data_IF_680117466009
#
_entry.id   IF_680117466009
#
_cell.length_a   1.000
_cell.length_b   1.000
_cell.length_c   1.000
_cell.angle_alpha   90.00
_cell.angle_beta   90.00
_cell.angle_gamma   90.00
#
_symmetry.space_group_name_H-M   'P 1'
#
loop_
_entity.id
_entity.type
_entity.pdbx_description
1 polymer ?
#
# COMPACT_ATOMS: atom_id res chain seq x y z
N UNK A 1 -79.04 45.75 33.76
CA UNK A 1 -77.39 45.64 33.99
C UNK A 1 -76.88 44.61 33.58
N UNK A 2 -76.13 44.08 32.33
CA UNK A 2 -75.62 43.09 32.14
C UNK A 2 -73.85 42.73 32.72
N UNK A 3 -73.72 41.72 33.04
CA UNK A 3 -72.23 41.74 33.71
C UNK A 3 -71.59 41.13 32.52
N UNK A 4 -70.42 41.27 31.61
CA UNK A 4 -69.87 40.54 30.72
C UNK A 4 -68.83 40.29 31.53
N UNK A 5 -68.69 38.67 31.39
CA UNK A 5 -67.57 37.84 32.03
C UNK A 5 -66.61 37.81 30.35
N UNK A 6 -65.33 37.81 31.03
CA UNK A 6 -64.37 38.11 30.16
C UNK A 6 -63.68 36.35 29.93
N UNK A 7 -63.63 35.75 29.42
CA UNK A 7 -63.06 33.75 29.30
C UNK A 7 -61.57 34.04 28.86
N UNK A 8 -60.48 34.30 29.91
CA UNK A 8 -59.11 34.21 29.14
C UNK A 8 -58.90 32.19 28.85
N UNK A 9 -58.81 32.48 27.67
CA UNK A 9 -58.21 31.29 26.83
C UNK A 9 -56.59 31.34 27.02
N UNK A 10 -56.05 30.19 27.43
CA UNK A 10 -54.82 30.00 27.62
C UNK A 10 -54.02 29.23 26.46
N UNK A 11 -54.03 29.53 25.32
CA UNK A 11 -53.03 28.36 24.38
C UNK A 11 -51.96 28.01 24.88
N UNK A 12 -52.13 26.56 24.94
CA UNK A 12 -50.39 25.69 24.73
C UNK A 12 -50.50 25.60 23.83
N UNK A 13 -49.31 26.11 23.41
CA UNK A 13 -48.60 26.01 22.10
C UNK A 13 -47.50 24.74 22.50
N UNK A 14 -47.72 23.57 22.01
CA UNK A 14 -46.93 22.49 21.97
C UNK A 14 -46.02 22.67 20.66
N UNK A 15 -44.52 22.94 20.77
CA UNK A 15 -43.36 23.14 20.14
C UNK A 15 -43.25 21.16 20.02
N UNK A 16 -43.28 21.07 18.80
CA UNK A 16 -43.26 19.94 18.02
C UNK A 16 -41.87 19.80 17.60
N UNK A 17 -40.55 19.61 18.25
CA UNK A 17 -38.96 19.49 17.90
C UNK A 17 -39.31 18.25 17.01
N UNK A 18 -39.46 18.73 15.72
CA UNK A 18 -39.01 18.01 14.72
C UNK A 18 -37.23 17.48 14.79
N UNK A 19 -36.71 16.50 15.06
CA UNK A 19 -35.44 16.23 14.97
C UNK A 19 -35.19 15.24 13.84
N UNK A 20 -34.42 16.68 12.78
CA UNK A 20 -34.29 16.26 11.69
C UNK A 20 -32.99 15.05 11.76
N UNK A 21 -33.57 13.52 11.49
CA UNK A 21 -32.85 12.75 11.26
C UNK A 21 -32.16 12.82 9.87
N UNK A 22 -30.84 13.58 10.20
CA UNK A 22 -30.25 13.98 8.24
C UNK A 22 -29.96 12.21 8.35
N UNK A 23 -30.56 11.64 7.33
CA UNK A 23 -30.26 10.82 6.38
C UNK A 23 -28.88 10.43 6.18
N UNK A 24 -27.93 10.16 6.41
CA UNK A 24 -26.05 10.00 6.03
C UNK A 24 -26.42 9.35 5.00
N UNK A 25 -26.34 10.16 3.68
CA UNK A 25 -26.77 9.89 2.65
C UNK A 25 -25.76 8.14 2.08
N UNK A 26 -26.68 7.63 1.58
CA UNK A 26 -25.77 6.17 1.13
C UNK A 26 -25.01 6.95 -0.01
N UNK A 27 -23.89 6.60 0.32
CA UNK A 27 -22.82 7.10 -0.92
C UNK A 27 -23.42 5.57 -2.07
N UNK A 28 -23.91 5.98 -3.06
CA UNK A 28 -24.00 5.44 -4.07
C UNK A 28 -22.17 5.00 -4.60
N UNK A 29 -21.89 4.06 -4.26
CA UNK A 29 -20.72 3.24 -4.61
C UNK A 29 -21.15 2.76 -6.90
N UNK A 30 -20.44 3.69 -7.46
CA UNK A 30 -20.74 3.43 -8.41
C UNK A 30 -20.23 1.87 -9.00
N UNK A 31 -20.65 1.23 -9.07
CA UNK A 31 -20.59 -0.29 -9.53
C UNK A 31 -20.78 -1.18 -10.77
N UNK A 32 -20.37 0.35 -12.12
CA UNK A 32 -20.16 0.22 -13.54
C UNK A 32 -18.80 -1.02 -13.63
N UNK A 33 -19.00 -1.54 -14.80
CA UNK A 33 -18.10 -2.72 -14.59
C UNK A 33 -16.45 -2.08 -15.04
N UNK A 34 -15.06 -2.20 -14.93
CA UNK A 34 -14.48 -1.54 -15.69
C UNK A 34 -13.80 -2.72 -16.46
N UNK A 35 -14.39 -2.59 -17.89
CA UNK A 35 -14.31 -3.47 -18.75
C UNK A 35 -12.69 -3.07 -20.11
N UNK A 36 -11.86 -2.32 -19.54
CA UNK A 36 -10.96 -1.57 -20.09
C UNK A 36 -9.32 -2.11 -19.45
N UNK A 37 -8.53 -1.62 -19.74
CA UNK A 37 -7.26 -2.11 -19.08
C UNK A 37 -6.85 -0.43 -18.38
N UNK A 38 -6.86 -0.90 -17.01
CA UNK A 38 -6.99 0.23 -15.85
C UNK A 38 -5.54 0.10 -15.07
N UNK A 39 -5.55 1.16 -14.58
CA UNK A 39 -4.51 1.54 -13.29
C UNK A 39 -5.30 2.02 -12.39
N UNK A 40 -4.99 0.92 -11.34
CA UNK A 40 -5.56 1.53 -9.90
C UNK A 40 -4.60 1.94 -8.78
N UNK A 41 -4.90 3.01 -8.60
CA UNK A 41 -4.27 4.03 -7.60
C UNK A 41 -4.75 4.21 -5.95
N UNK A 42 -4.38 3.47 -5.36
CA UNK A 42 -5.05 3.85 -3.48
C UNK A 42 -4.49 4.86 -3.37
N UNK A 43 -5.33 6.23 -2.72
CA UNK A 43 -5.21 7.02 -2.25
C UNK A 43 -5.57 7.24 -0.44
N UNK A 44 -4.46 7.69 -0.28
CA UNK A 44 -4.90 6.89 0.93
C UNK A 44 -5.39 8.03 2.00
N UNK A 45 -5.13 9.04 2.19
CA UNK A 45 -6.02 10.49 2.59
C UNK A 45 -7.48 9.94 2.73
N UNK A 46 -7.58 10.21 1.05
CA UNK A 46 -9.03 10.16 0.26
C UNK A 46 -9.57 8.84 0.83
N UNK A 47 -9.22 8.36 1.44
CA UNK A 47 -9.94 6.52 0.99
C UNK A 47 -10.10 6.34 0.20
N UNK A 48 -9.92 6.40 -0.82
CA UNK A 48 -10.34 5.81 -2.04
C UNK A 48 -9.30 5.14 -3.43
N UNK A 49 -9.96 4.38 -4.07
CA UNK A 49 -9.29 4.22 -5.29
C UNK A 49 -9.15 5.12 -6.75
N UNK A 50 -8.87 5.97 -7.09
CA UNK A 50 -9.26 6.10 -8.41
C UNK A 50 -8.55 4.83 -9.78
N UNK A 51 -9.41 4.51 -10.51
CA UNK A 51 -9.44 4.01 -11.86
C UNK A 51 -9.01 4.81 -13.52
N UNK A 52 -7.91 4.36 -13.31
CA UNK A 52 -7.52 5.26 -14.80
C UNK A 52 -7.45 4.38 -15.92
N UNK A 53 -8.16 4.97 -16.60
CA UNK A 53 -8.48 4.19 -18.14
C UNK A 53 -7.09 4.58 -18.57
N UNK A 54 -6.24 3.39 -19.40
CA UNK A 54 -4.48 3.01 -20.03
C UNK A 54 -4.39 3.48 -21.17
N UNK A 55 -5.87 3.81 -21.80
CA UNK A 55 -5.70 3.89 -23.15
C UNK A 55 -6.21 5.41 -23.70
N UNK A 56 -6.54 6.54 -22.60
CA UNK A 56 -7.19 7.77 -22.50
C UNK A 56 -5.86 8.17 -21.49
N UNK A 57 -5.36 7.66 -20.38
CA UNK A 57 -4.55 8.32 -19.10
C UNK A 57 -5.85 9.04 -18.61
N UNK A 58 -6.44 8.81 -18.64
CA UNK A 58 -7.78 10.10 -17.32
C UNK A 58 -8.05 8.94 -16.46
N UNK A 59 -8.77 9.84 -15.29
CA UNK A 59 -9.66 8.61 -14.38
C UNK A 59 -11.54 8.77 -14.78
N UNK A 60 -11.09 7.28 -15.23
CA UNK A 60 -12.71 6.74 -15.70
C UNK A 60 -14.09 7.11 -14.21
N UNK A 61 -13.35 6.85 -12.97
CA UNK A 61 -14.15 6.45 -12.00
C UNK A 61 -13.32 6.59 -10.57
N UNK A 62 -13.88 7.20 -9.69
CA UNK A 62 -13.51 6.09 -8.18
C UNK A 62 -14.05 5.49 -7.39
N UNK A 63 -13.13 4.60 -6.74
CA UNK A 63 -14.01 3.85 -5.47
C UNK A 63 -13.93 4.42 -4.61
N UNK A 64 -14.96 4.52 -3.33
CA UNK A 64 -14.79 4.71 -2.35
C UNK A 64 -15.06 3.65 -1.36
N UNK A 65 -14.01 3.19 -0.61
CA UNK A 65 -13.44 2.11 0.79
C UNK A 65 -14.18 2.62 1.79
N UNK A 66 -14.82 1.56 2.09
CA UNK A 66 -15.30 1.69 3.57
C UNK A 66 -14.73 2.25 4.78
N UNK A 67 -15.60 3.29 5.53
CA UNK A 67 -14.50 3.75 6.83
C UNK A 67 -14.69 2.50 7.26
N UNK A 68 -13.35 1.92 8.10
CA UNK A 68 -13.22 0.73 8.97
C UNK A 68 -13.08 1.45 10.52
N UNK A 69 -14.24 -0.20 11.11
CA UNK A 69 -13.78 0.70 12.97
C UNK A 69 -12.31 0.60 13.39
N UNK A 70 -11.92 1.29 13.73
CA UNK A 70 -10.82 1.22 14.55
C UNK A 70 -11.20 0.75 15.89
N UNK A 71 -10.80 -0.50 16.43
CA UNK A 71 -10.74 -1.06 18.12
C UNK A 71 -9.68 0.01 18.54
N UNK A 72 -10.40 0.94 19.05
CA UNK A 72 -9.58 1.47 19.92
C UNK A 72 -9.65 0.72 21.38
N UNK A 73 -8.34 0.74 21.98
CA UNK A 73 -8.14 0.68 23.17
C UNK A 73 -9.07 0.78 24.26
N UNK A 74 -9.12 -0.49 25.05
CA UNK A 74 -9.81 0.18 26.35
C UNK A 74 -9.84 1.33 27.22
N UNK A 75 -10.24 2.46 26.49
CA UNK A 75 -10.31 3.86 27.92
C UNK A 75 -10.59 5.03 27.10
N UNK A 76 -10.13 5.35 25.68
CA UNK A 76 -10.78 6.75 25.23
C UNK A 76 -12.97 6.30 24.62
N UNK A 77 -13.51 6.90 24.75
CA UNK A 77 -14.46 7.52 24.45
C UNK A 77 -14.69 7.28 22.76
N UNK A 78 -15.31 6.23 22.19
CA UNK A 78 -15.82 6.28 20.94
C UNK A 78 -15.04 5.32 20.15
N UNK A 79 -15.33 4.18 19.76
CA UNK A 79 -15.68 3.23 18.58
C UNK A 79 -16.11 4.21 17.33
N UNK A 80 -15.51 5.15 17.01
CA UNK A 80 -15.69 5.81 15.90
C UNK A 80 -15.36 5.05 14.30
N UNK A 81 -16.00 5.23 13.03
CA UNK A 81 -15.31 4.54 12.09
C UNK A 81 -14.59 5.50 11.27
N UNK A 82 -13.35 5.18 11.37
CA UNK A 82 -12.29 6.20 10.89
C UNK A 82 -11.54 5.97 9.42
N UNK A 83 -10.60 6.82 8.78
CA UNK A 83 -9.49 6.67 7.79
C UNK A 83 -8.61 5.23 8.50
N UNK A 84 -8.80 4.49 8.22
CA UNK A 84 -7.27 3.55 8.54
C UNK A 84 -6.43 3.46 7.58
N UNK A 85 -6.21 4.78 6.82
CA UNK A 85 -5.03 4.88 5.71
C UNK A 85 -4.62 3.59 5.05
N UNK A 86 -5.70 3.48 3.85
CA UNK A 86 -5.19 2.64 2.86
C UNK A 86 -3.92 2.78 2.17
N UNK A 87 -3.24 1.70 2.23
CA UNK A 87 -1.61 1.77 1.53
C UNK A 87 -1.18 1.15 0.71
N UNK A 88 -1.12 -0.29 0.50
CA UNK A 88 -0.69 -0.29 -0.77
C UNK A 88 -1.95 -1.67 -1.19
N UNK A 89 -1.72 -1.97 -2.87
CA UNK A 89 -2.96 -2.82 -3.39
C UNK A 89 -2.52 -3.50 -4.28
N UNK A 90 -3.22 -4.88 -4.21
CA UNK A 90 -2.50 -6.07 -5.35
C UNK A 90 -3.71 -6.65 -5.98
N UNK A 91 -2.81 -7.27 -6.61
CA UNK A 91 -4.17 -8.05 -7.82
C UNK A 91 -3.91 -9.35 -7.60
N UNK A 92 -5.06 -10.33 -7.29
CA UNK A 92 -5.18 -11.51 -7.98
C UNK A 92 -4.13 -12.30 -9.33
N UNK A 93 -3.77 -13.19 -8.83
CA UNK A 93 -3.32 -13.58 -10.24
C UNK A 93 -4.15 -13.91 -11.54
N UNK A 94 -5.49 -14.18 -11.63
CA UNK A 94 -6.41 -14.11 -12.86
C UNK A 94 -7.33 -12.72 -12.76
N UNK A 95 -6.77 -11.80 -11.83
CA UNK A 95 -7.44 -10.25 -11.92
C UNK A 95 -8.11 -9.64 -11.31
N UNK A 96 -9.20 -11.01 -10.87
CA UNK A 96 -10.26 -10.94 -11.24
C UNK A 96 -10.33 -10.48 -8.96
N UNK A 97 -9.79 -10.00 -8.18
CA UNK A 97 -10.00 -9.61 -7.23
C UNK A 97 -8.64 -8.60 -6.95
N UNK A 98 -8.60 -7.72 -5.94
CA UNK A 98 -7.48 -6.73 -5.82
C UNK A 98 -7.64 -6.88 -3.75
N UNK A 99 -6.24 -6.76 -3.55
CA UNK A 99 -6.58 -6.67 -1.90
C UNK A 99 -5.64 -5.36 -1.66
N UNK A 100 -6.38 -5.01 -0.69
CA UNK A 100 -5.49 -3.37 -0.20
C UNK A 100 -5.22 -4.14 1.67
N UNK A 101 -4.37 -3.30 2.11
CA UNK A 101 -3.78 -3.20 3.11
C UNK A 101 -4.20 -2.00 3.70
N UNK A 102 -4.83 -1.64 5.37
CA UNK A 102 -4.91 -0.81 6.06
C UNK A 102 -3.92 -0.76 7.45
N UNK A 103 -3.14 -0.01 7.49
CA UNK A 103 -1.99 -0.16 8.22
C UNK A 103 -3.09 0.50 9.78
N UNK A 104 -3.78 1.01 9.27
CA UNK A 104 -4.56 2.34 10.52
C UNK A 104 -3.46 3.50 11.00
N UNK A 105 -2.54 3.98 10.45
CA UNK A 105 -2.21 5.06 10.56
C UNK A 105 -1.64 5.73 9.05
N UNK A 106 -1.31 7.14 8.71
CA UNK A 106 -0.43 7.98 7.70
C UNK A 106 0.80 7.45 7.93
N UNK A 107 1.31 6.39 6.69
CA UNK A 107 2.41 6.23 6.51
C UNK A 107 2.81 6.37 5.22
N UNK A 108 2.67 7.33 4.74
CA UNK A 108 2.99 8.28 3.52
C UNK A 108 3.71 9.16 3.50
N UNK A 109 4.23 9.66 3.07
CA UNK A 109 5.25 10.82 3.20
C UNK A 109 7.01 10.72 3.59
N UNK A 110 7.21 9.53 2.96
CA UNK A 110 8.73 9.01 2.97
C UNK A 110 9.06 8.41 4.20
N UNK A 111 9.58 7.29 3.52
CA UNK A 111 10.13 6.25 4.43
C UNK A 111 10.85 7.02 5.58
N UNK A 112 10.75 8.63 6.41
CA UNK A 112 11.76 8.92 7.15
C UNK A 112 10.77 9.26 8.48
N UNK A 113 9.35 8.75 8.00
CA UNK A 113 7.82 9.08 9.30
C UNK A 113 7.98 7.43 9.76
N UNK A 114 8.38 6.39 8.78
CA UNK A 114 8.00 5.11 10.06
C UNK A 114 9.27 5.39 10.84
N UNK A 115 10.54 5.94 10.46
CA UNK A 115 11.56 5.93 11.34
C UNK A 115 11.32 7.02 12.18
N UNK A 116 10.61 7.83 12.29
CA UNK A 116 10.75 9.45 13.39
C UNK A 116 9.65 8.69 14.13
N UNK A 117 8.74 7.79 13.79
CA UNK A 117 7.74 7.65 14.69
C UNK A 117 8.34 6.64 15.93
N UNK A 118 9.64 5.84 14.98
CA UNK A 118 9.86 4.46 16.04
C UNK A 118 11.24 5.02 16.60
N UNK A 119 11.93 5.88 16.33
CA UNK A 119 13.31 5.88 16.87
C UNK A 119 13.53 7.35 18.24
N UNK A 120 12.48 8.03 18.34
CA UNK A 120 12.60 8.65 19.31
C UNK A 120 12.38 7.99 20.66
N UNK A 121 13.05 8.16 21.81
CA UNK A 121 13.15 7.12 22.83
C UNK A 121 12.02 7.57 23.84
N UNK A 122 11.67 8.83 23.86
CA UNK A 122 10.21 9.08 24.14
C UNK A 122 8.76 7.89 23.84
N UNK A 123 9.00 7.45 23.10
CA UNK A 123 7.91 6.77 22.75
C UNK A 123 8.01 5.41 22.76
N UNK A 124 8.81 3.95 23.49
CA UNK A 124 9.07 3.23 24.21
C UNK A 124 7.28 2.45 24.26
N UNK A 125 6.70 3.58 25.14
CA UNK A 125 5.37 3.77 25.98
C UNK A 125 4.72 4.56 25.02
N UNK A 126 4.32 5.19 23.79
CA UNK A 126 3.62 5.21 22.93
C UNK A 126 3.59 3.99 21.91
N UNK A 127 4.55 3.28 21.43
CA UNK A 127 5.03 2.56 20.37
C UNK A 127 4.06 1.30 21.18
N UNK A 128 3.55 0.86 21.86
CA UNK A 128 2.89 0.15 22.82
C UNK A 128 1.46 -0.04 22.34
N UNK A 129 1.00 1.73 22.45
CA UNK A 129 0.21 2.11 22.14
C UNK A 129 -0.63 2.23 20.74
N UNK A 130 0.48 3.04 20.19
CA UNK A 130 0.26 2.79 17.90
C UNK A 130 0.82 1.12 17.21
N UNK A 131 0.76 0.31 18.35
CA UNK A 131 1.28 -1.15 17.64
C UNK A 131 0.22 -2.19 18.15
N UNK A 132 -0.81 -1.69 19.04
CA UNK A 132 -2.31 -2.09 19.65
C UNK A 132 -3.11 -1.29 18.30
N UNK A 133 -2.57 -0.44 17.06
CA UNK A 133 -3.80 -0.59 16.24
C UNK A 133 -4.05 -1.91 15.09
N UNK A 134 -5.41 -2.69 15.27
CA UNK A 134 -5.20 -3.56 14.24
C UNK A 134 -5.56 -3.16 12.89
N UNK A 135 -4.38 -3.43 12.24
CA UNK A 135 -4.88 -3.18 10.75
C UNK A 135 -5.59 -4.44 10.41
N UNK A 136 -5.55 -4.13 8.96
CA UNK A 136 -7.21 -4.37 8.20
C UNK A 136 -6.38 -5.14 6.24
N UNK A 137 -6.84 -6.00 6.07
CA UNK A 137 -6.87 -6.35 5.21
C UNK A 137 -8.53 -6.34 4.45
N UNK A 138 -8.96 -5.46 2.42
CA UNK A 138 -9.94 -5.39 2.47
C UNK A 138 -9.88 -6.30 1.08
N UNK A 139 -10.88 -7.35 0.75
CA UNK A 139 -10.64 -7.94 -0.43
C UNK A 139 -11.96 -7.54 -1.05
N UNK A 140 -11.41 -7.04 -2.66
CA UNK A 140 -12.87 -6.19 -3.46
C UNK A 140 -12.35 -7.05 -4.84
N UNK A 141 -13.73 -7.06 -5.57
CA UNK A 141 -13.85 -7.68 -6.57
C UNK A 141 -13.20 -6.37 -7.73
N UNK A 142 -12.49 -7.09 -8.49
CA UNK A 142 -11.48 -5.94 -9.40
C UNK A 142 -12.21 -5.04 -10.57
N UNK A 143 -13.47 -6.00 -10.68
CA UNK A 143 -14.06 -5.46 -11.96
C UNK A 143 -15.21 -4.51 -11.47
N UNK A 144 -15.64 -4.44 -10.56
CA UNK A 144 -17.10 -3.83 -10.00
C UNK A 144 -16.60 -2.75 -8.88
N UNK A 145 -15.42 -3.59 -7.81
CA UNK A 145 -14.88 -2.51 -6.79
C UNK A 145 -16.15 -3.55 -5.47
N UNK A 146 -16.98 -4.05 -5.50
CA UNK A 146 -16.87 -4.50 -4.57
C UNK A 146 -16.95 -5.23 -3.61
N UNK A 147 -16.91 -5.00 -2.30
CA UNK A 147 -16.49 -5.98 -1.18
C UNK A 147 -16.50 -7.66 -1.22
N UNK A 148 -15.91 -7.96 -1.25
CA UNK A 148 -15.76 -9.37 -0.88
C UNK A 148 -15.55 -10.17 0.83
N UNK A 149 -14.64 -9.27 1.22
CA UNK A 149 -13.82 -9.76 2.34
C UNK A 149 -13.51 -8.80 3.36
N UNK A 150 -13.06 -8.82 4.35
CA UNK A 150 -12.22 -7.88 5.29
C UNK A 150 -12.14 -8.83 6.08
N UNK A 151 -10.32 -8.89 6.95
CA UNK A 151 -9.72 -9.72 7.22
C UNK A 151 -9.43 -8.37 8.52
N UNK A 152 -9.21 -8.47 9.93
CA UNK A 152 -8.41 -8.02 11.14
C UNK A 152 -7.43 -8.58 11.89
N UNK A 153 -6.27 -7.86 11.76
CA UNK A 153 -4.94 -8.59 11.84
C UNK A 153 -4.68 -8.18 13.79
N UNK A 154 -4.18 -8.56 13.91
CA UNK A 154 -3.41 -8.24 15.49
C UNK A 154 -2.40 -7.75 15.58
N UNK A 155 -1.84 -6.89 14.63
CA UNK A 155 -0.89 -5.73 14.20
C UNK A 155 -1.47 -4.44 12.82
N UNK A 156 -0.03 -3.89 12.65
CA UNK A 156 -0.05 -3.60 11.36
C UNK A 156 -0.06 -4.36 10.18
N UNK A 157 -0.77 -3.95 9.26
CA UNK A 157 -0.50 -4.35 7.48
C UNK A 157 -0.08 -3.82 6.84
N UNK A 158 1.30 -3.58 6.15
CA UNK A 158 1.91 -2.89 5.39
C UNK A 158 1.43 -3.30 4.19
N UNK A 159 1.29 -4.57 3.41
CA UNK A 159 0.87 -5.00 2.41
C UNK A 159 0.39 -6.87 2.93
N UNK A 160 -0.26 -7.07 1.51
CA UNK A 160 -0.84 -8.41 1.48
C UNK A 160 -0.84 -8.66 -0.11
N UNK A 161 -0.08 -10.15 -0.31
CA UNK A 161 -0.20 -10.05 -1.68
C UNK A 161 -0.98 -11.96 -2.27
N UNK A 162 -1.16 -12.58 -3.33
CA UNK A 162 -1.59 -13.21 -3.57
C UNK A 162 -0.41 -14.21 -3.57
N UNK A 163 -0.64 -15.50 -3.58
CA UNK A 163 0.09 -16.53 -4.04
C UNK A 163 0.62 -16.72 -5.54
N UNK A 164 1.52 -16.65 -6.32
CA UNK A 164 1.15 -16.87 -8.15
C UNK A 164 0.19 -17.82 -8.29
N UNK A 165 0.17 -18.93 -7.73
CA UNK A 165 -1.07 -19.54 -7.95
C UNK A 165 -2.19 -19.64 -7.90
N UNK A 166 -2.50 -18.35 -7.08
CA UNK A 166 -3.92 -17.92 -6.35
C UNK A 166 -4.46 -18.58 -5.53
N UNK A 167 -3.93 -19.37 -4.86
CA UNK A 167 -4.82 -20.13 -3.51
C UNK A 167 -3.88 -19.55 -2.45
N UNK A 168 -3.61 -18.77 -2.03
CA UNK A 168 -2.66 -18.05 -0.52
C UNK A 168 -2.56 -16.85 -0.79
N UNK A 169 -3.33 -16.34 0.51
CA UNK A 169 -2.96 -14.24 0.54
C UNK A 169 -2.17 -14.52 1.79
N UNK A 170 -0.68 -13.82 1.63
CA UNK A 170 0.32 -13.18 2.37
C UNK A 170 0.22 -12.12 2.89
N UNK A 171 0.14 -11.63 4.33
CA UNK A 171 0.84 -10.67 4.66
C UNK A 171 1.52 -10.28 5.63
N UNK A 172 2.53 -9.71 5.65
CA UNK A 172 3.38 -8.93 6.39
C UNK A 172 2.55 -8.62 7.87
N UNK A 173 2.83 -8.75 9.19
CA UNK A 173 2.18 -8.03 10.24
C UNK A 173 3.46 -7.62 11.08
N UNK A 174 3.54 -5.91 11.23
CA UNK A 174 4.19 -5.63 11.95
C UNK A 174 4.38 -5.64 13.60
N UNK A 175 4.74 -6.07 14.20
CA UNK A 175 5.12 -6.75 15.47
C UNK A 175 6.54 -6.33 15.82
N UNK A 176 6.67 -6.28 17.17
CA UNK A 176 8.17 -6.57 18.15
C UNK A 176 8.14 -7.68 17.72
N UNK A 177 7.91 -9.24 17.75
CA UNK A 177 8.21 -10.31 17.40
C UNK A 177 7.05 -10.42 16.01
N UNK A 178 8.02 -9.88 14.97
CA UNK A 178 7.35 -9.92 13.43
C UNK A 178 6.19 -10.74 13.12
N UNK A 179 5.64 -11.33 12.29
CA UNK A 179 4.69 -12.32 11.90
C UNK A 179 4.36 -11.95 9.93
N UNK A 180 4.15 -13.48 9.41
CA UNK A 180 3.86 -13.45 8.12
C UNK A 180 2.78 -14.27 8.48
N UNK A 181 1.42 -13.82 7.87
CA UNK A 181 -0.07 -14.36 8.07
C UNK A 181 -0.12 -15.06 6.58
N UNK A 182 -0.50 -16.42 6.30
CA UNK A 182 -0.94 -17.33 5.00
C UNK A 182 -2.59 -17.25 5.02
N UNK A 183 -3.72 -17.17 4.62
CA UNK A 183 -4.64 -17.38 4.83
C UNK A 183 -5.09 -17.85 2.98
N UNK A 184 -6.09 -19.13 3.12
CA UNK A 184 -6.49 -19.76 2.09
C UNK A 184 -7.42 -18.75 1.24
N UNK A 185 -7.20 -18.33 0.00
CA UNK A 185 -7.44 -17.33 -0.82
C UNK A 185 -9.31 -17.56 -1.56
N UNK A 186 -9.59 -18.91 -0.73
CA UNK A 186 -11.00 -19.18 -1.24
C UNK A 186 -11.84 -18.76 0.09
N UNK A 187 -11.60 -18.81 1.06
CA UNK A 187 -12.52 -18.66 2.30
C UNK A 187 -12.30 -17.77 3.31
N UNK A 188 -10.78 -17.56 3.24
CA UNK A 188 -9.80 -16.53 3.52
C UNK A 188 -9.65 -16.79 5.30
N UNK A 189 -9.86 -18.51 5.07
CA UNK A 189 -9.25 -19.28 6.80
C UNK A 189 -8.15 -19.28 6.70
N UNK A 190 -7.40 -18.68 8.50
CA UNK A 190 -5.83 -18.35 8.55
C UNK A 190 -5.30 -20.26 8.77
N UNK A 191 -4.20 -19.87 7.42
CA UNK A 191 -3.52 -21.29 7.19
C UNK A 191 -2.18 -21.70 7.95
N UNK A 192 -1.65 -20.30 8.17
CA UNK A 192 -0.40 -20.29 8.95
C UNK A 192 0.21 -18.99 9.31
N UNK A 193 0.95 -19.26 10.28
CA UNK A 193 1.85 -17.92 11.12
C UNK A 193 2.98 -18.95 11.24
N UNK A 194 3.77 -17.81 10.53
CA UNK A 194 5.32 -17.42 10.73
C UNK A 194 6.29 -17.06 11.31
N UNK A 195 6.54 -16.84 12.50
CA UNK A 195 7.49 -16.06 13.24
C UNK A 195 8.48 -15.91 12.71
N UNK A 196 9.31 -14.08 12.28
CA UNK A 196 10.15 -13.46 11.37
C UNK A 196 10.78 -12.61 12.65
N UNK A 197 11.70 -11.65 11.62
CA UNK A 197 11.97 -10.66 12.32
C UNK A 197 11.03 -9.50 12.41
N UNK A 198 11.86 -8.27 13.66
CA UNK A 198 11.57 -7.15 14.01
C UNK A 198 10.42 -6.62 12.85
N UNK A 199 9.76 -6.01 13.52
CA UNK A 199 9.23 -5.13 11.96
C UNK A 199 8.63 -5.55 10.80
N UNK A 200 8.36 -6.67 10.16
CA UNK A 200 8.30 -6.84 8.82
C UNK A 200 7.50 -5.81 8.01
N UNK A 201 7.84 -5.13 6.91
CA UNK A 201 7.53 -4.43 6.32
C UNK A 201 6.46 -5.32 5.21
N UNK A 202 7.21 -5.43 4.40
CA UNK A 202 7.01 -6.50 3.20
C UNK A 202 6.97 -7.37 3.21
N UNK A 203 5.75 -8.26 2.19
CA UNK A 203 6.10 -9.92 2.01
C UNK A 203 6.33 -9.92 0.38
N UNK A 204 6.68 -10.35 -0.34
CA UNK A 204 7.31 -10.27 -1.70
C UNK A 204 7.45 -11.99 -2.29
N UNK A 205 6.83 -12.54 -3.16
CA UNK A 205 7.23 -14.03 -3.97
C UNK A 205 8.80 -13.39 -4.62
N UNK A 206 9.36 -14.73 -5.03
CA UNK A 206 10.26 -14.83 -6.38
C UNK A 206 9.32 -14.65 -7.33
N UNK A 207 9.97 -14.35 -8.96
CA UNK A 207 9.63 -14.66 -9.57
C UNK A 207 9.11 -16.11 -10.27
N UNK A 208 9.62 -16.80 -9.76
CA UNK A 208 9.62 -18.65 -9.90
C UNK A 208 7.96 -18.56 -8.69
N UNK A 209 7.57 -17.62 -7.83
CA UNK A 209 6.97 -18.09 -6.77
C UNK A 209 7.11 -19.06 -5.91
N UNK A 210 8.16 -19.48 -5.51
CA UNK A 210 8.77 -21.23 -4.52
C UNK A 210 9.33 -20.30 -3.48
N UNK A 211 9.75 -18.81 -3.51
CA UNK A 211 10.25 -18.68 -2.19
C UNK A 211 9.64 -16.88 -2.09
N UNK A 212 9.30 -16.84 -0.55
CA UNK A 212 8.93 -15.55 -0.10
C UNK A 212 9.92 -14.69 0.12
N UNK A 213 10.06 -13.94 0.30
CA UNK A 213 10.82 -12.73 0.93
C UNK A 213 10.45 -11.99 1.94
N UNK A 214 10.89 -11.49 3.13
CA UNK A 214 9.91 -10.36 3.94
C UNK A 214 11.22 -9.42 4.53
N UNK A 215 11.15 -8.21 4.43
CA UNK A 215 12.15 -7.32 4.84
C UNK A 215 11.97 -7.08 6.18
N UNK A 216 12.95 -7.25 7.64
CA UNK A 216 12.31 -7.21 8.55
C UNK A 216 13.02 -5.91 9.15
N UNK A 217 12.60 -4.55 8.77
CA UNK A 217 13.08 -3.34 8.95
C UNK A 217 14.08 -3.28 10.58
N UNK A 218 13.53 -3.80 11.65
CA UNK A 218 13.90 -3.26 12.81
C UNK A 218 15.57 -4.31 12.98
N UNK A 219 15.06 -5.85 12.26
CA UNK A 219 16.16 -6.50 12.51
C UNK A 219 17.59 -6.46 11.21
N UNK A 220 17.16 -5.22 10.67
CA UNK A 220 18.01 -5.30 9.54
C UNK A 220 18.78 -6.44 8.65
N UNK A 221 17.88 -7.49 8.46
CA UNK A 221 17.55 -8.79 7.44
C UNK A 221 16.63 -8.86 6.67
N UNK A 222 16.78 -9.85 5.98
CA UNK A 222 15.31 -10.63 4.90
C UNK A 222 15.42 -11.74 5.05
N UNK A 223 14.08 -12.06 5.78
CA UNK A 223 13.60 -13.76 5.76
C UNK A 223 13.17 -14.32 4.58
N UNK A 224 13.92 -15.49 4.36
CA UNK A 224 13.61 -15.89 2.87
C UNK A 224 12.70 -17.46 3.51
N UNK A 225 11.60 -17.55 2.68
CA UNK A 225 10.23 -18.73 3.00
C UNK A 225 10.32 -19.63 2.35
N UNK A 226 10.39 -20.37 2.13
CA UNK A 226 9.59 -21.54 1.49
C UNK A 226 8.09 -21.61 1.10
N UNK A 227 7.67 -21.11 -0.28
CA UNK A 227 6.41 -20.74 -0.53
C UNK A 227 5.49 -21.99 -0.28
N UNK A 228 5.80 -23.24 -0.07
CA UNK A 228 4.93 -25.07 -0.02
C UNK A 228 5.13 -24.97 1.21
N UNK A 229 6.23 -24.94 2.05
CA UNK A 229 6.02 -25.88 3.20
C UNK A 229 6.00 -24.82 4.64
N UNK A 230 6.41 -23.78 4.27
CA UNK A 230 6.03 -22.42 5.03
C UNK A 230 7.09 -22.16 5.76
N UNK A 231 8.30 -23.03 5.46
CA UNK A 231 9.41 -23.19 6.86
C UNK A 231 10.69 -22.11 5.89
N UNK A 232 11.02 -21.76 7.36
CA UNK A 232 12.29 -20.90 7.24
C UNK A 232 13.31 -21.56 6.35
N UNK A 233 13.54 -20.89 5.60
CA UNK A 233 14.88 -21.50 4.52
C UNK A 233 16.35 -21.01 5.17
N UNK A 234 16.22 -19.44 5.48
CA UNK A 234 17.46 -18.27 5.70
C UNK A 234 16.92 -17.56 5.97
N UNK A 235 17.88 -16.34 6.63
CA UNK A 235 17.67 -15.11 6.95
C UNK A 235 18.88 -14.31 6.87
N UNK A 236 19.33 -13.52 6.10
CA UNK A 236 20.26 -13.12 5.48
C UNK A 236 20.37 -11.42 6.02
N UNK A 237 21.59 -11.18 6.62
CA UNK A 237 21.55 -9.30 6.71
C UNK A 237 21.54 -8.56 5.80
N UNK A 238 20.67 -7.56 5.22
CA UNK A 238 20.74 -6.37 4.38
C UNK A 238 21.60 -5.01 5.32
N UNK A 239 21.43 -4.28 4.39
CA UNK A 239 21.61 -2.58 5.14
C UNK A 239 20.60 -2.29 6.01
N UNK A 240 20.61 -1.20 6.36
CA UNK A 240 20.26 -0.90 7.54
C UNK A 240 18.28 -0.33 7.44
N UNK A 241 17.58 -1.06 7.91
CA UNK A 241 15.75 -0.62 7.94
C UNK A 241 15.43 -1.35 6.54
N UNK A 242 15.39 -2.17 6.06
CA UNK A 242 15.33 -2.92 5.11
C UNK A 242 13.30 -2.82 4.80
N UNK A 243 12.70 -2.31 4.02
CA UNK A 243 11.30 -1.64 3.78
C UNK A 243 10.85 -3.03 3.00
N UNK A 244 11.01 -2.77 1.88
CA UNK A 244 11.00 -3.98 0.92
C UNK A 244 11.93 -4.85 0.00
N UNK A 245 11.07 -5.54 -0.49
CA UNK A 245 12.22 -6.96 -0.82
C UNK A 245 11.07 -7.11 -2.76
N UNK A 246 11.41 -6.22 -3.76
CA UNK A 246 11.12 -6.28 -4.59
C UNK A 246 11.22 -7.46 -5.68
N UNK A 247 10.52 -7.85 -6.38
CA UNK A 247 10.92 -8.25 -7.84
C UNK A 247 11.85 -7.90 -8.77
N UNK A 248 12.53 -7.87 -8.71
CA UNK A 248 14.06 -7.52 -9.67
C UNK A 248 14.65 -8.33 -11.20
N UNK A 249 15.77 -8.00 -11.70
CA UNK A 249 15.89 -8.72 -13.01
C UNK A 249 16.50 -9.44 -13.17
N UNK A 250 16.64 -10.53 -13.73
CA UNK A 250 17.34 -12.00 -14.13
C UNK A 250 17.87 -12.59 -12.53
N UNK A 251 16.47 -13.09 -12.42
CA UNK A 251 16.34 -13.96 -10.62
C UNK A 251 17.03 -13.18 -9.47
N UNK A 252 16.58 -11.65 -9.62
CA UNK A 252 17.07 -10.76 -7.78
C UNK A 252 15.94 -10.62 -7.37
N UNK A 253 16.16 -9.91 -6.03
CA UNK A 253 15.30 -9.25 -5.66
C UNK A 253 15.77 -8.12 -5.05
N UNK A 254 15.02 -7.35 -5.60
CA UNK A 254 15.95 -5.72 -4.90
C UNK A 254 15.40 -5.32 -3.40
N UNK A 255 16.51 -5.02 -2.83
CA UNK A 255 15.99 -5.02 -0.98
C UNK A 255 16.20 -3.15 -0.62
N UNK A 256 14.94 -2.49 -0.64
CA UNK A 256 15.17 -0.95 -0.26
C UNK A 256 15.97 -0.42 1.20
N UNK A 257 17.10 -0.10 1.47
CA UNK A 257 17.29 -0.17 2.69
C UNK A 257 17.14 1.30 3.02
N UNK A 258 16.37 1.35 3.69
CA UNK A 258 16.40 3.25 4.10
C UNK A 258 17.23 4.28 4.28
N UNK A 259 17.72 3.66 5.72
CA UNK A 259 18.87 4.55 6.80
C UNK A 259 20.28 4.80 5.47
N UNK A 260 20.38 3.01 5.07
CA UNK A 260 21.39 3.15 4.13
C UNK A 260 21.51 3.88 3.12
N UNK A 261 20.33 4.44 2.52
CA UNK A 261 20.23 4.76 1.41
C UNK A 261 20.86 3.77 0.28
N UNK A 262 20.61 2.77 0.25
CA UNK A 262 21.13 1.50 -0.83
C UNK A 262 19.88 0.89 -0.74
N UNK A 263 20.24 -0.08 -2.38
CA UNK A 263 19.28 -1.00 -3.07
C UNK A 263 20.36 -2.27 -2.93
N UNK A 264 19.85 -3.47 -2.00
CA UNK A 264 20.80 -4.58 -2.08
C UNK A 264 19.94 -5.68 -2.97
N UNK A 265 20.79 -6.36 -3.83
CA UNK A 265 20.50 -6.96 -4.98
C UNK A 265 21.25 -8.71 -4.25
N UNK A 266 19.91 -9.59 -3.90
CA UNK A 266 19.72 -10.56 -3.54
C UNK A 266 19.46 -11.66 -4.26
N UNK A 267 20.16 -12.90 -4.69
CA UNK A 267 19.78 -13.55 -5.65
C UNK A 267 18.37 -14.59 -5.01
N UNK A 268 17.79 -14.73 -6.06
CA UNK A 268 15.72 -15.29 -5.46
C UNK A 268 15.78 -16.94 -5.17
N UNK A 269 17.27 -17.42 -6.16
CA UNK A 269 17.43 -18.50 -5.74
C UNK A 269 17.91 -19.13 -4.66
N UNK A 270 19.41 -18.58 -4.28
CA UNK A 270 20.03 -18.81 -3.17
C UNK A 270 19.70 -17.94 -2.08
N UNK A 271 18.75 -17.07 -1.81
CA UNK A 271 19.07 -16.01 -1.38
C UNK A 271 20.10 -15.24 -0.46
N UNK A 272 20.79 -15.20 -1.39
CA UNK A 272 22.53 -14.50 -1.16
C UNK A 272 22.23 -13.26 -1.35
N UNK A 273 23.05 -12.23 -1.07
CA UNK A 273 23.35 -10.52 -1.51
C UNK A 273 24.41 -11.00 -2.08
N UNK A 274 23.77 -10.09 -3.29
CA UNK A 274 25.06 -10.00 -4.81
C UNK A 274 25.70 -9.08 -5.20
N UNK A 275 25.52 -7.90 -4.61
CA UNK A 275 25.54 -6.01 -4.83
C UNK A 275 24.98 -5.37 -4.36
N UNK A 276 25.15 -4.33 -4.48
CA UNK A 276 24.96 -3.07 -3.68
C UNK A 276 24.71 -1.79 -4.42
N UNK A 277 23.42 -1.14 -4.81
CA UNK A 277 23.45 0.13 -5.68
C UNK A 277 23.66 1.53 -4.18
N UNK A 278 24.83 2.25 -4.42
CA UNK A 278 24.59 3.64 -3.33
C UNK A 278 23.61 4.15 -4.24
N UNK A 279 22.36 5.11 -3.40
CA UNK A 279 21.52 6.06 -4.06
C UNK A 279 22.09 7.14 -3.76
N UNK A 280 22.19 7.70 -2.69
CA UNK A 280 22.24 8.67 -1.92
C UNK A 280 21.00 9.80 -1.43
N UNK A 281 20.22 9.00 -1.52
CA UNK A 281 18.75 9.69 -1.10
C UNK A 281 18.30 8.33 -0.47
N UNK A 282 17.16 8.95 0.20
CA UNK A 282 16.41 7.70 0.94
C UNK A 282 14.87 7.38 -0.24
N UNK A 283 15.11 5.94 -0.22
CA UNK A 283 14.44 5.08 -1.75
C UNK A 283 12.62 5.28 -1.34
N UNK A 284 11.54 5.53 -2.24
CA UNK A 284 10.66 5.01 -1.91
C UNK A 284 10.41 3.33 -2.38
N UNK A 285 10.51 3.48 -3.59
CA UNK A 285 9.97 2.05 -4.39
C UNK A 285 11.46 1.78 -5.58
N UNK A 286 12.16 0.88 -5.20
CA UNK A 286 12.57 0.36 -6.45
C UNK A 286 11.45 -0.55 -7.35
N UNK A 287 11.40 -0.46 -9.08
CA UNK A 287 11.07 -1.67 -9.41
C UNK A 287 11.75 -1.65 -11.26
N UNK A 288 11.57 -3.15 -11.40
CA UNK A 288 12.51 -3.24 -12.49
C UNK A 288 11.65 -3.38 -14.15
N UNK A 289 12.37 -2.81 -14.87
CA UNK A 289 11.81 -3.07 -16.08
C UNK A 289 12.76 -3.91 -17.15
N UNK A 290 12.30 -5.24 -17.46
CA UNK A 290 13.01 -6.04 -17.95
C UNK A 290 13.16 -5.86 -18.93
N UNK A 291 12.17 -5.11 -19.77
CA UNK A 291 12.00 -4.83 -21.49
C UNK A 291 13.43 -4.24 -21.88
N UNK A 292 13.91 -3.35 -20.55
CA UNK A 292 14.93 -1.91 -20.93
C UNK A 292 16.02 -2.51 -20.03
N UNK A 293 16.15 -3.23 -19.60
CA UNK A 293 17.33 -3.61 -18.34
C UNK A 293 17.57 -3.02 -17.47
N UNK A 294 16.93 -2.34 -16.90
CA UNK A 294 16.73 -1.33 -15.81
C UNK A 294 15.99 -1.37 -14.57
N UNK A 295 16.86 -0.82 -13.70
CA UNK A 295 16.15 -0.41 -12.86
C UNK A 295 15.76 0.75 -12.03
N UNK A 296 14.42 1.22 -11.58
CA UNK A 296 13.54 2.59 -11.52
C UNK A 296 13.38 3.12 -9.98
N UNK A 297 14.26 3.74 -9.39
CA UNK A 297 13.93 4.28 -7.65
C UNK A 297 13.80 5.29 -7.91
N UNK A 298 12.08 5.56 -7.15
CA UNK A 298 11.85 6.82 -6.82
C UNK A 298 12.54 7.50 -5.84
N UNK A 299 12.56 8.70 -5.63
CA UNK A 299 13.15 9.55 -4.83
C UNK A 299 12.20 10.36 -4.25
N UNK A 300 11.27 10.24 -3.37
CA UNK A 300 10.30 11.10 -2.58
C UNK A 300 10.41 12.55 -2.24
N UNK A 301 12.00 12.61 -1.64
CA UNK A 301 12.81 13.68 -1.45
C UNK A 301 12.94 15.12 -2.32
N UNK A 302 13.23 14.46 -3.14
CA UNK A 302 14.05 14.90 -4.52
C UNK A 302 13.09 14.87 -5.85
N UNK A 303 11.94 14.77 -5.52
CA UNK A 303 10.68 14.67 -6.40
C UNK A 303 10.85 13.95 -8.09
N UNK A 304 11.91 12.92 -7.80
CA UNK A 304 12.22 12.45 -9.16
C UNK A 304 11.96 10.71 -9.15
N UNK A 305 12.45 9.96 -10.45
CA UNK A 305 12.60 8.56 -10.26
C UNK A 305 14.54 8.78 -10.76
N UNK A 306 15.17 7.39 -10.38
CA UNK A 306 16.35 7.89 -10.93
C UNK A 306 16.30 6.36 -11.67
N UNK A 307 17.03 6.17 -12.75
CA UNK A 307 16.68 4.59 -13.60
C UNK A 307 18.68 4.04 -13.25
N UNK A 308 19.19 3.28 -13.27
CA UNK A 308 20.55 2.47 -13.68
C UNK A 308 19.78 1.63 -14.35
N UNK A 309 20.85 1.11 -15.50
CA UNK A 309 20.79 0.40 -16.56
C UNK A 309 21.76 -0.39 -15.80
N UNK A 310 21.49 -2.11 -15.88
CA UNK A 310 21.75 -3.12 -15.88
C UNK A 310 22.73 -3.67 -16.89
N UNK A 311 24.19 -3.58 -16.59
CA UNK A 311 25.67 -3.73 -17.37
C UNK A 311 26.42 -4.49 -17.37
N UNK A 312 27.19 -4.76 -17.39
CA UNK A 312 28.47 -6.31 -17.55
C UNK A 312 29.01 -5.77 -16.54
N UNK A 313 29.22 -5.00 -16.05
CA UNK A 313 29.92 -4.09 -14.77
C UNK A 313 28.90 -3.36 -13.85
N UNK A 314 27.80 -4.27 -13.65
CA UNK A 314 26.65 -3.86 -12.43
C UNK A 314 25.64 -2.89 -13.16
N UNK A 315 24.85 -1.98 -11.95
CA UNK A 315 23.90 -1.26 -12.16
C UNK A 315 24.79 0.30 -12.52
N UNK A 316 24.54 1.24 -13.22
CA UNK A 316 24.92 2.34 -13.85
C UNK A 316 23.89 3.43 -13.94
N UNK A 317 23.96 4.14 -13.65
CA UNK A 317 22.91 5.39 -13.54
C UNK A 317 22.84 5.71 -14.96
N UNK A 318 21.41 5.58 -15.18
CA UNK A 318 21.59 6.31 -17.01
C UNK A 318 20.77 7.03 -17.06
N UNK A 319 20.13 8.24 -15.84
CA UNK A 319 19.18 9.41 -16.12
C UNK A 319 18.17 9.25 -15.02
N UNK A 320 17.74 10.44 -15.20
CA UNK A 320 16.81 11.02 -14.03
C UNK A 320 15.62 11.69 -14.67
N UNK A 321 14.45 11.64 -13.88
CA UNK A 321 13.14 11.96 -14.49
C UNK A 321 12.67 12.65 -13.05
N UNK A 322 12.48 13.81 -13.72
CA UNK A 322 11.54 14.73 -12.76
C UNK A 322 9.99 14.47 -12.66
N UNK A 323 9.13 14.33 -11.73
CA UNK A 323 8.28 14.18 -11.69
C UNK A 323 7.34 14.49 -10.71
N UNK A 324 5.96 14.83 -10.40
CA UNK A 324 5.45 15.84 -8.96
C UNK A 324 6.24 15.47 -7.42
N UNK A 325 5.43 16.08 -6.63
CA UNK A 325 6.27 15.81 -5.17
C UNK A 325 5.76 14.77 -4.38
N UNK A 326 6.32 14.42 -3.95
CA UNK A 326 6.21 13.17 -3.06
C UNK A 326 6.51 11.50 -4.11
N UNK A 327 7.09 11.52 -4.96
CA UNK A 327 7.92 10.34 -6.13
C UNK A 327 7.50 9.04 -4.61
N UNK A 328 6.40 8.13 -5.04
CA UNK A 328 6.21 6.87 -3.94
C UNK A 328 5.87 5.58 -5.17
N UNK A 329 5.09 5.29 -5.54
CA UNK A 329 5.40 3.93 -6.14
C UNK A 329 5.51 3.82 -8.02
N UNK A 330 6.06 2.94 -8.50
CA UNK A 330 6.31 2.57 -9.65
C UNK A 330 5.55 1.28 -10.54
N UNK A 331 4.62 2.16 -11.76
CA UNK A 331 4.16 0.47 -12.07
C UNK A 331 4.39 0.87 -13.96
N UNK A 332 4.94 -0.05 -14.23
CA UNK A 332 5.30 -0.33 -16.20
C UNK A 332 4.27 -0.88 -16.66
N UNK A 333 3.61 -0.49 -18.20
CA UNK A 333 2.88 -0.94 -18.73
C UNK A 333 3.68 -2.67 -19.15
N UNK A 334 2.45 -3.27 -19.99
CA UNK A 334 3.73 -4.57 -19.81
C UNK A 334 4.10 -4.52 -21.33
N UNK A 335 4.26 -3.50 -21.87
CA UNK A 335 5.37 -3.56 -22.89
C UNK A 335 6.84 -2.50 -22.74
N UNK A 336 6.81 -2.43 -20.99
CA UNK A 336 7.93 -1.29 -20.77
C UNK A 336 8.35 -0.34 -21.16
N UNK A 337 7.13 0.13 -21.82
CA UNK A 337 7.65 1.75 -22.34
C UNK A 337 7.22 2.79 -21.86
N UNK A 338 5.68 2.60 -20.90
CA UNK A 338 5.29 3.42 -20.54
C UNK A 338 5.51 3.31 -18.70
N UNK A 339 5.74 4.60 -17.66
CA UNK A 339 5.82 4.71 -16.66
C UNK A 339 5.18 4.92 -15.92
N UNK A 340 4.15 4.65 -14.91
CA UNK A 340 3.27 5.50 -13.64
C UNK A 340 3.90 5.60 -12.56
N UNK A 341 3.98 6.96 -11.97
CA UNK A 341 4.57 6.54 -10.69
C UNK A 341 3.49 7.89 -10.11
N UNK A 342 3.47 7.37 -8.45
CA UNK A 342 2.16 8.25 -7.59
C UNK A 342 3.20 9.05 -7.26
N UNK A 343 1.91 10.31 -7.37
CA UNK A 343 2.96 11.47 -6.50
C UNK A 343 2.02 11.97 -5.10
N UNK A 344 2.46 11.59 -3.76
CA UNK A 344 1.82 11.52 -2.52
C UNK A 344 1.12 12.80 -2.10
N UNK A 345 2.49 13.80 -2.62
CA UNK A 345 2.09 15.21 -1.88
C UNK A 345 1.22 16.15 -2.59
N UNK A 346 1.25 15.97 -4.34
CA UNK A 346 0.62 16.85 -5.34
C UNK A 346 -0.78 15.84 -5.62
N UNK A 347 -1.01 14.32 -4.93
CA UNK A 347 -1.89 14.06 -5.55
C UNK A 347 -2.43 13.55 -6.99
N UNK A 348 -1.23 13.38 -7.38
CA UNK A 348 -1.37 13.01 -9.17
C UNK A 348 -0.67 11.73 -9.01
N UNK A 349 -0.62 11.39 -10.57
CA UNK A 349 0.33 10.39 -11.01
C UNK A 349 0.48 10.68 -12.14
N UNK A 350 2.06 10.72 -12.21
CA UNK A 350 2.86 11.32 -13.53
C UNK A 350 3.25 9.82 -14.70
N UNK A 351 2.82 10.09 -15.79
CA UNK A 351 2.58 9.33 -16.74
C UNK A 351 4.36 9.56 -17.69
N UNK A 352 5.26 8.83 -17.67
CA UNK A 352 6.49 9.03 -18.32
C UNK A 352 6.41 7.77 -19.63
N UNK A 353 7.25 8.60 -20.37
CA UNK A 353 7.99 7.81 -21.30
C UNK A 353 9.35 7.46 -21.29
N UNK A 354 9.46 5.77 -20.95
CA UNK A 354 10.09 5.09 -20.66
C UNK A 354 11.29 5.39 -21.59
N UNK A 355 11.30 5.23 -22.73
CA UNK A 355 12.37 5.70 -24.14
C UNK A 355 12.96 6.75 -23.80
N UNK A 356 12.26 8.18 -23.79
CA UNK A 356 12.98 9.53 -23.79
C UNK A 356 13.10 10.15 -22.42
N UNK A 357 12.37 9.03 -21.54
CA UNK A 357 12.89 9.33 -19.99
C UNK A 357 12.32 11.03 -19.48
N UNK A 358 11.10 11.12 -20.22
CA UNK A 358 10.31 12.21 -20.28
C UNK A 358 9.02 12.17 -19.64
N UNK A 359 8.57 12.83 -18.76
CA UNK A 359 7.42 13.17 -18.06
C UNK A 359 6.31 13.73 -19.58
N UNK A 360 5.57 12.50 -19.82
CA UNK A 360 3.98 13.02 -20.63
C UNK A 360 3.19 14.33 -20.01
N UNK A 361 2.21 13.75 -18.96
CA UNK A 361 1.42 14.00 -18.45
C UNK A 361 1.56 13.67 -16.85
N UNK A 362 0.22 14.84 -16.26
CA UNK A 362 -0.05 14.25 -15.12
C UNK A 362 -1.50 14.18 -14.66
N UNK A 363 -1.70 13.09 -14.28
CA UNK A 363 -3.32 12.71 -14.20
C UNK A 363 -3.45 12.92 -12.42
N UNK A 364 -4.47 13.84 -12.24
CA UNK A 364 -4.91 14.09 -11.01
C UNK A 364 -5.95 12.93 -10.88
N UNK A 365 -5.80 12.40 -9.41
CA UNK A 365 -5.87 11.57 -8.37
C UNK A 365 -6.93 12.17 -6.86
N UNK A 366 -6.90 10.85 -6.09
CA UNK A 366 -6.98 11.26 -4.31
C UNK A 366 -5.58 11.90 -4.30
N UNK A 367 -6.20 12.06 -2.79
CA UNK A 367 -5.29 12.39 -1.63
C UNK A 367 -4.18 11.48 -1.46
N UNK A 368 -3.03 11.96 -1.39
CA UNK A 368 -1.71 10.61 -0.99
C UNK A 368 -2.34 9.44 -1.62
N UNK A 369 -2.05 9.30 -2.83
CA UNK A 369 -1.65 7.92 -3.56
C UNK A 369 -0.13 7.59 -3.38
N UNK A 370 -0.52 6.59 -2.98
CA UNK A 370 0.44 6.05 -2.35
C UNK A 370 1.28 4.92 -2.71
N UNK A 371 0.00 3.96 -3.70
CA UNK A 371 0.43 2.68 -4.63
C UNK A 371 -0.36 2.73 -5.86
N UNK A 372 -0.06 1.58 -6.54
CA UNK A 372 -0.89 1.75 -7.92
C UNK A 372 -0.09 -0.01 -8.64
N UNK A 373 -1.90 -0.62 -9.23
CA UNK A 373 -1.36 -1.60 -10.26
C UNK A 373 -2.15 -1.51 -11.29
N UNK A 374 -1.23 -2.30 -12.51
CA UNK A 374 -2.37 -2.45 -13.45
C UNK A 374 -2.70 -3.80 -13.67
N UNK A 375 -4.30 -3.33 -14.71
CA UNK A 375 -4.83 -4.64 -14.81
C UNK A 375 -5.50 -4.65 -16.21
N UNK A 376 -4.74 -5.36 -17.35
CA UNK A 376 -4.96 -5.66 -18.17
C UNK A 376 -6.42 -6.45 -18.57
N UNK A 377 -7.21 -6.53 -19.12
CA UNK A 377 -8.44 -7.47 -19.39
C UNK A 377 -7.72 -8.92 -20.22
#
# INVERSE_FOLDING_TARGET
MKQFLLGIVCLVGSAILSSSCQKVGSIETDTTPVNFDAAYVVNGQSNTISVINLSTNTVDKTISLPMLQSSSVAGMMGSGMVNMWPHQISLSPDKSKMVISFPGSDFTGGSGMMLSSFTSGSMMGNLSASLQTQGKILILDAVTGATIKELTLDGIAFNAVYSPDGKELWTAVMLPVGKVKVFDASNYALLNTITVGQMPAEVSFSDDGKKVFVANGMSNNVTVVDAITKQILETTTSGNYPVGAWPGMGGMMYVDNEKDQTINMMNSTTGMMTGTVQLGFTPGMAAANTMMNQMWVTDPSGNKVHVWTNTNSGYVISGTVTVGNGASAIAFNKEGTTCYVTNETDGTVSVINVVTMKEMMKINVGKKPNYIVLRYK
#
